data_IF_534571087495
#
_entry.id   IF_534571087495
#
_cell.length_a   1.000
_cell.length_b   1.000
_cell.length_c   1.000
_cell.angle_alpha   90.00
_cell.angle_beta   90.00
_cell.angle_gamma   90.00
#
_symmetry.space_group_name_H-M   'P 1'
#
loop_
_entity.id
_entity.type
_entity.pdbx_description
1 polymer ?
#
# COMPACT_ATOMS: atom_id res chain seq x y z
N UNK A 1 7.17 -0.05 28.38
CA UNK A 1 7.44 -0.71 27.91
C UNK A 1 6.15 -1.46 26.88
N UNK A 2 5.85 -1.92 26.00
CA UNK A 2 4.78 -1.91 25.06
C UNK A 2 5.08 -3.51 25.04
N UNK A 3 4.52 -4.63 25.53
CA UNK A 3 4.79 -5.82 25.47
C UNK A 3 4.63 -5.91 23.64
N UNK A 4 5.14 -6.45 23.10
CA UNK A 4 5.49 -7.05 21.98
C UNK A 4 4.14 -8.10 21.70
N UNK A 5 3.07 -7.55 20.36
CA UNK A 5 1.62 -8.48 20.37
C UNK A 5 2.08 -9.91 19.95
N UNK A 6 0.89 -10.23 20.63
CA UNK A 6 1.40 -12.15 20.83
C UNK A 6 1.52 -12.49 19.59
N UNK A 7 1.93 -13.63 19.73
CA UNK A 7 2.61 -14.62 18.38
C UNK A 7 1.00 -14.95 17.81
N UNK A 8 -0.25 -14.27 16.73
CA UNK A 8 -1.04 -14.87 16.32
C UNK A 8 -0.71 -16.19 15.77
N UNK A 9 -1.32 -17.40 16.00
CA UNK A 9 -1.23 -18.48 16.19
C UNK A 9 -1.83 -18.55 14.28
N UNK A 10 -0.97 -18.79 13.47
CA UNK A 10 -1.06 -18.82 12.23
C UNK A 10 -2.71 -20.12 12.43
N UNK A 11 -3.38 -19.27 12.02
CA UNK A 11 -4.41 -20.41 11.57
C UNK A 11 -3.85 -21.14 9.49
N UNK A 12 -4.13 -22.39 9.61
CA UNK A 12 -3.29 -22.90 8.77
C UNK A 12 -4.47 -22.63 7.74
N UNK A 13 -5.33 -22.48 7.68
CA UNK A 13 -6.14 -22.14 6.60
C UNK A 13 -6.94 -20.68 6.00
N UNK A 14 -5.78 -19.41 6.53
CA UNK A 14 -5.60 -18.42 6.05
C UNK A 14 -5.23 -18.44 4.36
N UNK A 15 -6.49 -17.40 3.78
CA UNK A 15 -7.40 -16.67 4.01
C UNK A 15 -8.93 -17.31 3.31
N UNK A 16 -8.88 -18.68 3.91
CA UNK A 16 -9.82 -19.64 3.27
C UNK A 16 -11.39 -19.20 3.82
N UNK A 17 -12.62 -18.70 2.59
CA UNK A 17 -13.25 -18.27 3.33
C UNK A 17 -13.64 -16.74 3.56
N UNK A 18 -12.54 -16.23 4.24
CA UNK A 18 -12.51 -15.00 5.16
C UNK A 18 -12.64 -13.75 3.52
N UNK A 19 -13.52 -12.67 4.29
CA UNK A 19 -13.07 -11.48 2.93
C UNK A 19 -12.32 -10.54 3.01
N UNK A 20 -11.80 -10.28 1.68
CA UNK A 20 -10.55 -9.34 2.00
C UNK A 20 -11.17 -8.13 0.85
N UNK A 21 -10.89 -6.88 1.29
CA UNK A 21 -11.22 -5.82 1.03
C UNK A 21 -9.77 -5.20 -0.39
N UNK A 22 -10.11 -4.66 -1.46
CA UNK A 22 -9.00 -4.22 -2.42
C UNK A 22 -9.36 -2.99 -2.73
N UNK A 23 -9.00 -1.77 -2.74
CA UNK A 23 -8.97 -0.78 -3.69
C UNK A 23 -8.23 -0.67 -4.52
N UNK A 24 -8.92 0.07 -6.21
CA UNK A 24 -7.68 0.24 -7.35
C UNK A 24 -7.12 -1.68 -7.52
N UNK A 25 -8.30 -2.55 -7.10
CA UNK A 25 -8.86 -4.25 -7.84
C UNK A 25 -9.09 -4.21 -8.92
N UNK A 26 -8.98 -3.50 -9.91
CA UNK A 26 -9.77 -3.54 -11.37
C UNK A 26 -8.41 -3.86 -12.28
N UNK A 27 -7.31 -3.35 -11.80
CA UNK A 27 -5.80 -3.16 -12.59
C UNK A 27 -4.41 -3.53 -11.91
N UNK A 28 -3.60 -3.56 -12.56
CA UNK A 28 -1.90 -3.29 -11.88
C UNK A 28 -1.86 -4.48 -10.33
N UNK A 29 -1.41 -4.02 -9.44
CA UNK A 29 -0.57 -4.50 -8.37
C UNK A 29 -2.00 -4.58 -7.53
N UNK A 30 -3.55 -4.05 -7.32
CA UNK A 30 -4.37 -4.25 -6.89
C UNK A 30 -5.04 -5.88 -6.95
N UNK A 31 -5.41 -5.85 -8.77
CA UNK A 31 -5.63 -7.20 -9.43
C UNK A 31 -5.09 -8.18 -8.60
N UNK A 32 -3.19 -7.73 -9.07
CA UNK A 32 -2.67 -8.95 -8.91
C UNK A 32 -2.49 -9.58 -7.49
N UNK A 33 -3.12 -8.91 -6.45
CA UNK A 33 -3.45 -9.06 -4.67
C UNK A 33 -4.64 -9.70 -4.73
N UNK A 34 -5.52 -9.09 -5.57
CA UNK A 34 -7.10 -10.02 -5.52
C UNK A 34 -6.45 -11.33 -6.16
N UNK A 35 -5.84 -11.41 -7.27
CA UNK A 35 -5.89 -12.96 -8.04
C UNK A 35 -4.44 -14.19 -6.77
N UNK A 36 -4.05 -13.06 -5.97
CA UNK A 36 -3.03 -14.45 -5.46
C UNK A 36 -4.14 -14.89 -3.92
N UNK A 37 -5.01 -13.69 -3.62
CA UNK A 37 -5.57 -13.89 -2.11
C UNK A 37 -6.89 -14.89 -2.98
N UNK A 38 -7.09 -14.78 -3.71
CA UNK A 38 -8.67 -15.84 -4.65
C UNK A 38 -7.77 -17.01 -4.73
N UNK A 39 -6.50 -17.15 -5.28
CA UNK A 39 -5.87 -18.52 -5.13
C UNK A 39 -6.33 -19.23 -3.82
N UNK A 40 -5.69 -18.40 -2.55
CA UNK A 40 -5.97 -19.05 -1.59
C UNK A 40 -7.36 -19.00 -1.02
N UNK A 41 -8.42 -19.03 -1.58
CA UNK A 41 -9.57 -19.63 -1.11
C UNK A 41 -10.24 -17.90 -0.06
N UNK A 42 -10.08 -16.64 -0.58
CA UNK A 42 -10.46 -15.56 0.27
C UNK A 42 -11.25 -15.23 -1.22
N UNK A 43 -12.60 -14.89 -0.48
CA UNK A 43 -14.01 -13.61 -1.06
C UNK A 43 -13.00 -12.31 -1.35
N UNK A 44 -13.31 -11.63 -2.35
CA UNK A 44 -12.79 -10.55 -2.38
C UNK A 44 -14.00 -9.46 -2.11
N UNK A 45 -13.60 -8.63 -2.31
CA UNK A 45 -14.41 -7.10 -2.52
C UNK A 45 -13.34 -6.21 -3.07
N UNK A 46 -14.19 -5.89 -4.45
CA UNK A 46 -12.96 -5.00 -5.24
C UNK A 46 -13.53 -3.58 -5.37
N UNK A 47 -12.87 -2.54 -5.14
CA UNK A 47 -13.04 -1.27 -5.10
C UNK A 47 -12.73 -0.42 -6.39
N UNK A 48 -13.15 0.42 -7.04
CA UNK A 48 -12.82 0.86 -8.62
C UNK A 48 -13.39 1.68 -8.95
N UNK A 49 -12.58 2.84 -10.04
CA UNK A 49 -14.10 3.99 -10.70
C UNK A 49 -14.95 3.03 -11.68
N UNK A 50 -14.46 2.60 -12.07
CA UNK A 50 -15.16 1.70 -14.00
C UNK A 50 -15.33 0.21 -13.54
N UNK A 51 -17.10 0.35 -13.58
CA UNK A 51 -17.99 -0.62 -13.40
C UNK A 51 -17.40 -1.87 -14.45
N UNK A 52 -17.07 -1.64 -15.57
CA UNK A 52 -16.70 -2.77 -16.74
C UNK A 52 -15.69 -3.17 -16.57
N UNK A 53 -14.10 -2.56 -15.71
CA UNK A 53 -13.55 -3.53 -15.60
C UNK A 53 -13.52 -4.00 -14.29
N UNK A 54 -14.02 -3.67 -13.32
CA UNK A 54 -14.31 -4.15 -12.05
C UNK A 54 -14.92 -5.60 -12.28
N UNK A 55 -15.97 -5.41 -13.20
CA UNK A 55 -16.53 -6.38 -13.76
C UNK A 55 -15.61 -7.56 -14.34
N UNK A 56 -15.13 -7.78 -15.19
CA UNK A 56 -13.60 -7.99 -16.05
C UNK A 56 -12.54 -8.98 -14.82
N UNK A 57 -12.25 -8.29 -14.07
CA UNK A 57 -11.78 -8.32 -12.96
C UNK A 57 -11.90 -9.37 -11.91
N UNK A 58 -13.30 -8.75 -11.88
CA UNK A 58 -14.20 -10.05 -10.69
C UNK A 58 -14.07 -11.56 -11.47
N UNK A 59 -14.73 -11.39 -12.69
CA UNK A 59 -14.70 -12.62 -13.15
C UNK A 59 -13.22 -13.26 -13.58
N UNK A 60 -12.40 -12.95 -13.67
CA UNK A 60 -10.75 -13.56 -13.88
C UNK A 60 -10.53 -14.04 -12.07
N UNK A 61 -11.38 -13.76 -11.27
CA UNK A 61 -10.51 -14.31 -9.90
C UNK A 61 -11.15 -15.54 -9.99
N UNK A 62 -10.31 -16.68 -9.39
CA UNK A 62 -10.34 -18.31 -9.32
C UNK A 62 -11.71 -18.02 -7.72
N UNK A 63 -12.41 -19.01 -7.66
CA UNK A 63 -13.08 -18.91 -7.00
C UNK A 63 -14.59 -18.61 -7.14
N UNK A 64 -15.37 -18.31 -5.57
CA UNK A 64 -16.77 -17.66 -6.06
C UNK A 64 -17.03 -16.51 -4.62
N UNK A 65 -17.68 -15.77 -5.24
CA UNK A 65 -18.57 -14.74 -3.71
C UNK A 65 -17.79 -13.48 -3.95
N UNK A 66 -17.08 -13.37 -5.07
CA UNK A 66 -16.40 -12.00 -5.10
C UNK A 66 -17.52 -11.45 -4.99
N UNK A 67 -17.10 -9.81 -4.76
CA UNK A 67 -18.38 -8.63 -4.96
C UNK A 67 -16.91 -7.62 -5.55
N UNK A 68 -17.93 -6.63 -5.96
CA UNK A 68 -17.27 -5.53 -6.78
C UNK A 68 -18.30 -4.19 -6.55
N UNK A 69 -17.65 -3.22 -6.12
CA UNK A 69 -18.34 -1.48 -6.00
C UNK A 69 -17.47 -0.48 -6.91
N UNK A 70 -18.61 0.02 -7.73
CA UNK A 70 -17.70 1.52 -8.57
C UNK A 70 -17.80 2.68 -8.38
N UNK A 71 -16.99 3.04 -7.74
CA UNK A 71 -17.29 4.58 -6.85
C UNK A 71 -15.44 5.17 -7.12
N UNK A 72 -15.65 6.17 -7.04
CA UNK A 72 -14.12 6.76 -6.51
C UNK A 72 -14.04 6.55 -5.16
N UNK A 73 -12.61 5.79 -4.23
CA UNK A 73 -12.89 6.37 -3.21
C UNK A 73 -12.62 7.59 -2.45
N UNK A 74 -12.59 8.56 -2.99
CA UNK A 74 -12.99 10.08 -2.28
C UNK A 74 -14.26 9.93 -1.85
N UNK A 75 -15.10 9.39 -2.48
CA UNK A 75 -16.50 9.50 -2.15
C UNK A 75 -16.79 8.88 -0.99
N UNK A 76 -17.00 9.64 0.26
CA UNK A 76 -17.22 9.07 1.22
C UNK A 76 -18.43 8.57 1.74
N UNK A 77 -19.49 8.87 0.75
CA UNK A 77 -21.37 8.64 0.78
C UNK A 77 -21.33 7.52 0.15
N UNK A 78 -20.60 7.28 -0.85
CA UNK A 78 -20.34 6.01 -1.49
C UNK A 78 -19.93 4.70 -0.25
N UNK A 79 -19.02 4.75 0.07
CA UNK A 79 -18.22 4.43 1.31
C UNK A 79 -19.18 4.31 2.08
N UNK A 80 -19.86 4.96 2.73
CA UNK A 80 -21.24 4.48 3.82
C UNK A 80 -21.98 3.49 3.00
N UNK A 81 -22.93 3.82 2.35
CA UNK A 81 -23.54 2.81 1.41
C UNK A 81 -23.57 1.74 0.90
N UNK A 82 -22.08 0.88 0.99
CA UNK A 82 -21.61 -0.49 0.32
C UNK A 82 -21.40 -1.09 1.09
N UNK A 83 -20.57 -0.16 2.88
CA UNK A 83 -19.92 -1.20 3.87
C UNK A 83 -20.28 -0.89 5.29
N UNK A 84 -21.39 -0.44 5.10
CA UNK A 84 -22.70 -0.50 6.58
C UNK A 84 -22.71 -2.00 6.94
N UNK A 85 -22.86 -3.03 5.97
CA UNK A 85 -23.52 -3.60 5.97
C UNK A 85 -22.06 -4.99 6.03
N UNK A 86 -20.95 -4.65 6.47
CA UNK A 86 -19.32 -5.84 6.12
C UNK A 86 -19.30 -5.74 7.32
N UNK A 87 -20.14 -7.29 8.08
CA UNK A 87 -19.82 -7.63 9.10
C UNK A 87 -18.67 -7.14 9.59
N UNK A 88 -17.28 -8.17 8.96
CA UNK A 88 -15.95 -8.64 9.18
C UNK A 88 -15.30 -9.04 7.60
N UNK A 89 -14.29 -8.08 8.33
CA UNK A 89 -12.78 -8.53 6.86
C UNK A 89 -11.74 -8.77 7.61
N UNK A 90 -11.20 -9.80 7.18
CA UNK A 90 -9.59 -10.44 7.37
C UNK A 90 -8.96 -9.86 6.47
N UNK A 91 -8.54 -8.49 5.98
CA UNK A 91 -7.75 -7.77 5.21
C UNK A 91 -8.40 -6.18 4.30
N UNK A 92 -7.51 -5.16 4.36
CA UNK A 92 -7.73 -4.46 3.64
C UNK A 92 -6.52 -3.94 2.88
N UNK A 93 -6.49 -4.28 1.53
CA UNK A 93 -5.66 -4.08 0.57
C UNK A 93 -5.87 -2.02 0.04
N UNK A 94 -5.03 -1.12 0.22
CA UNK A 94 -5.37 0.27 -0.59
C UNK A 94 -4.31 0.48 -1.54
N UNK A 95 -4.51 -0.06 -2.57
CA UNK A 95 -3.98 0.06 -3.95
C UNK A 95 -4.33 1.01 -4.75
N UNK A 96 -5.39 1.60 -4.51
CA UNK A 96 -6.06 2.94 -5.42
C UNK A 96 -5.15 4.01 -5.27
N UNK A 97 -5.00 3.81 -6.44
CA UNK A 97 -3.61 5.88 -6.79
C UNK A 97 -3.83 6.15 -8.02
N UNK A 98 -3.14 7.37 -8.28
CA UNK A 98 -2.91 8.21 -9.29
C UNK A 98 -1.12 8.63 -9.28
N UNK A 99 -0.86 9.04 -10.46
CA UNK A 99 0.80 9.58 -10.11
C UNK A 99 0.99 11.00 -11.03
N UNK A 100 0.27 11.41 -11.61
CA UNK A 100 -0.40 13.02 -12.02
C UNK A 100 -0.44 13.56 -10.99
N UNK A 101 0.03 15.37 -11.22
CA UNK A 101 0.63 15.57 -12.22
C UNK A 101 2.14 15.23 -12.41
N UNK A 102 2.35 14.80 -13.59
CA UNK A 102 3.73 15.16 -14.05
C UNK A 102 4.16 16.53 -14.42
N UNK A 103 5.99 17.24 -13.95
CA UNK A 103 6.12 18.00 -14.27
C UNK A 103 6.84 19.12 -13.00
N UNK A 104 7.79 20.15 -13.22
CA UNK A 104 8.44 21.01 -12.57
C UNK A 104 7.09 21.95 -11.87
N UNK A 105 7.38 21.97 -10.54
CA UNK A 105 6.46 22.82 -9.69
C UNK A 105 6.17 24.32 -10.49
N UNK A 106 5.00 25.26 -10.74
CA UNK A 106 4.64 25.81 -11.66
C UNK A 106 4.06 25.33 -13.00
N UNK A 107 4.46 24.32 -13.56
CA UNK A 107 3.81 23.55 -14.66
C UNK A 107 2.55 23.26 -14.85
N UNK A 108 1.80 22.77 -13.15
CA UNK A 108 1.07 22.09 -13.72
C UNK A 108 0.13 23.16 -12.39
N UNK A 109 -1.25 22.91 -12.27
CA UNK A 109 -2.44 23.62 -11.45
C UNK A 109 -2.51 23.06 -9.87
N UNK A 110 -2.44 23.89 -9.02
CA UNK A 110 -3.18 23.64 -7.49
C UNK A 110 -3.73 21.99 -7.93
N UNK A 111 -5.02 22.58 -8.68
CA UNK A 111 -5.83 21.43 -8.59
C UNK A 111 -5.19 20.29 -9.05
N UNK A 112 -4.21 19.37 -9.76
CA UNK A 112 -4.20 19.09 -10.23
C UNK A 112 -3.20 18.45 -8.69
N UNK A 113 -2.21 18.72 -8.24
CA UNK A 113 -1.84 18.32 -7.17
C UNK A 113 -2.45 17.97 -6.25
N UNK A 114 -3.46 18.28 -5.64
CA UNK A 114 -4.77 17.72 -5.03
C UNK A 114 -5.12 16.99 -5.09
N UNK A 115 -5.95 16.72 -6.53
CA UNK A 115 -6.37 15.61 -6.30
C UNK A 115 -5.93 14.76 -6.52
N UNK A 116 -4.65 14.74 -6.45
CA UNK A 116 -3.10 13.22 -6.09
C UNK A 116 -3.36 13.01 -4.47
N UNK A 117 -3.08 13.87 -3.58
CA UNK A 117 -3.59 13.90 -2.47
C UNK A 117 -4.77 13.29 -2.04
N UNK A 118 -6.41 13.99 -2.60
CA UNK A 118 -7.25 13.27 -2.21
C UNK A 118 -7.11 11.85 -2.86
N UNK A 119 -7.03 11.59 -3.90
CA UNK A 119 -6.92 9.85 -4.08
C UNK A 119 -6.06 9.20 -3.14
N UNK A 120 -4.60 9.29 -3.42
CA UNK A 120 -3.48 8.60 -2.96
C UNK A 120 -3.35 8.49 -0.97
N UNK A 121 -3.57 9.50 -0.76
CA UNK A 121 -3.74 9.96 0.81
C UNK A 121 -5.30 9.82 1.54
N UNK A 122 -5.83 10.50 1.13
CA UNK A 122 -7.32 10.56 1.56
C UNK A 122 -7.88 9.64 1.43
N UNK A 123 -8.09 9.04 0.17
CA UNK A 123 -8.84 7.89 0.14
C UNK A 123 -8.41 6.37 0.13
N UNK A 124 -7.20 6.54 0.84
CA UNK A 124 -6.74 5.03 1.33
C UNK A 124 -6.71 5.56 2.78
N UNK A 125 -6.72 7.29 3.72
CA UNK A 125 -7.64 6.69 5.09
C UNK A 125 -8.56 6.99 4.83
N UNK A 126 -9.56 7.02 4.04
CA UNK A 126 -10.82 7.14 4.00
C UNK A 126 -11.70 5.43 4.00
N UNK A 127 -10.74 4.72 3.40
CA UNK A 127 -11.27 3.22 2.96
C UNK A 127 -10.70 2.54 4.32
N UNK A 128 -9.95 3.10 5.05
CA UNK A 128 -9.27 2.36 6.45
C UNK A 128 -10.50 2.71 6.95
N UNK A 129 -11.01 4.23 7.40
CA UNK A 129 -11.74 4.58 8.82
C UNK A 129 -13.33 3.64 8.55
N UNK A 130 -13.53 4.06 7.40
CA UNK A 130 -15.16 3.31 6.98
C UNK A 130 -15.14 1.77 7.23
N UNK A 131 -13.91 1.28 6.78
CA UNK A 131 -13.73 -0.09 7.12
C UNK A 131 -13.57 -0.75 8.40
N UNK A 132 -12.87 0.18 9.09
CA UNK A 132 -11.96 0.17 10.69
C UNK A 132 -13.33 -0.72 11.61
N UNK A 133 -14.37 -0.51 11.65
CA UNK A 133 -15.39 -1.66 12.37
C UNK A 133 -15.14 -2.86 12.04
N UNK A 134 -15.74 -3.46 10.97
CA UNK A 134 -15.37 -4.43 10.04
C UNK A 134 -13.99 -5.24 10.08
N UNK A 135 -12.95 -4.14 10.15
CA UNK A 135 -11.62 -4.65 10.49
C UNK A 135 -11.37 -5.38 12.01
N UNK A 136 -12.03 -4.56 12.75
CA UNK A 136 -11.68 -4.97 14.34
C UNK A 136 -12.58 -6.23 14.51
N UNK A 137 -13.73 -6.59 13.86
CA UNK A 137 -14.01 -7.85 14.02
C UNK A 137 -13.93 -8.60 13.31
N UNK A 138 -13.48 -8.68 12.10
CA UNK A 138 -12.33 -9.53 11.63
C UNK A 138 -11.21 -9.78 12.31
N UNK A 139 -10.39 -9.08 13.24
CA UNK A 139 -9.19 -8.98 13.73
C UNK A 139 -8.23 -8.71 12.28
N UNK A 140 -8.60 -8.14 11.18
CA UNK A 140 -8.35 -7.92 10.37
C UNK A 140 -6.61 -7.60 10.26
N UNK A 141 -5.74 -7.03 8.89
CA UNK A 141 -4.53 -6.65 8.51
C UNK A 141 -4.91 -5.63 7.37
N UNK A 142 -3.96 -4.09 7.81
CA UNK A 142 -4.20 -3.55 6.37
C UNK A 142 -2.92 -3.51 5.79
N UNK A 143 -3.06 -3.64 4.43
CA UNK A 143 -1.70 -2.82 3.67
C UNK A 143 -2.08 -1.85 2.83
N UNK A 144 -1.00 -0.88 2.90
CA UNK A 144 -0.97 0.53 2.19
C UNK A 144 0.08 0.06 1.26
N UNK A 145 -0.04 1.01 0.15
CA UNK A 145 1.14 0.89 -0.91
C UNK A 145 1.87 2.28 -0.92
N UNK A 146 3.30 2.31 -0.20
CA UNK A 146 4.31 3.16 -0.77
C UNK A 146 4.61 3.46 -1.97
N UNK A 147 6.05 3.51 -2.24
CA UNK A 147 6.83 3.78 -3.85
C UNK A 147 7.76 4.29 -4.04
N UNK A 148 8.25 4.59 -5.43
CA UNK A 148 9.18 5.31 -5.58
C UNK A 148 8.84 7.13 -5.11
N UNK A 149 9.81 8.06 -4.26
CA UNK A 149 9.54 8.79 -3.85
C UNK A 149 8.68 8.80 -2.36
N UNK A 150 8.32 7.81 -1.62
CA UNK A 150 8.08 7.58 0.06
C UNK A 150 9.37 7.94 0.58
N UNK A 151 10.66 7.32 0.26
CA UNK A 151 11.81 7.97 0.92
C UNK A 151 13.02 8.62 0.64
N UNK A 152 12.92 9.00 -0.53
CA UNK A 152 13.64 9.19 -1.53
C UNK A 152 12.71 10.31 -2.08
N UNK A 153 14.17 11.36 -2.79
CA UNK A 153 13.56 12.87 -3.82
C UNK A 153 12.66 12.12 -5.02
N UNK A 154 11.75 12.37 -5.39
CA UNK A 154 11.22 12.23 -6.94
C UNK A 154 11.15 13.42 -7.43
N UNK A 155 11.84 14.09 -8.53
CA UNK A 155 11.52 15.44 -9.32
C UNK A 155 10.80 15.22 -9.79
N UNK A 156 9.90 16.21 -10.45
CA UNK A 156 8.92 16.55 -11.50
C UNK A 156 7.15 15.22 -10.90
N UNK A 157 7.21 14.49 -9.76
CA UNK A 157 6.18 13.69 -10.08
C UNK A 157 6.28 14.20 -7.70
N UNK A 158 6.02 15.78 -7.84
CA UNK A 158 5.76 16.27 -6.49
C UNK A 158 4.65 15.85 -5.68
N UNK A 159 3.31 15.39 -6.23
CA UNK A 159 2.28 15.25 -5.85
C UNK A 159 2.46 13.93 -5.05
N UNK A 160 2.63 13.23 -6.11
CA UNK A 160 2.88 11.50 -5.79
C UNK A 160 4.15 11.19 -5.04
N UNK A 161 4.95 11.83 -4.65
CA UNK A 161 6.26 11.47 -3.90
C UNK A 161 5.45 11.81 -2.21
N UNK A 162 4.89 13.28 -2.46
CA UNK A 162 4.28 13.88 -1.39
C UNK A 162 3.14 13.03 -0.70
N UNK A 163 2.44 12.47 -1.48
CA UNK A 163 1.29 11.12 -1.12
C UNK A 163 1.64 10.28 -0.82
N UNK A 164 3.07 9.54 -1.54
CA UNK A 164 3.37 8.24 -0.66
C UNK A 164 4.37 8.39 0.53
N UNK A 165 4.59 9.59 0.56
CA UNK A 165 5.53 9.81 2.39
C UNK A 165 4.35 9.77 3.29
N UNK A 166 3.99 10.44 2.53
CA UNK A 166 2.54 11.04 3.71
C UNK A 166 2.17 9.61 4.26
N UNK A 167 1.49 8.75 2.78
CA UNK A 167 0.74 7.15 3.67
C UNK A 167 1.85 6.08 4.20
N UNK A 168 3.00 6.48 4.27
CA UNK A 168 4.20 5.23 4.79
C UNK A 168 4.03 6.09 5.93
N UNK A 169 3.75 7.29 6.76
CA UNK A 169 3.77 8.07 7.74
C UNK A 169 2.65 7.51 8.55
N UNK A 170 1.27 7.77 7.38
CA UNK A 170 0.25 7.66 8.42
C UNK A 170 -0.20 5.92 8.33
N UNK A 171 0.66 5.53 7.67
CA UNK A 171 1.28 3.68 8.17
C UNK A 171 1.64 3.07 9.49
N UNK A 172 2.60 4.18 9.82
CA UNK A 172 3.20 4.19 11.25
C UNK A 172 2.53 4.43 12.46
N UNK A 173 1.91 5.62 12.33
CA UNK A 173 0.63 6.17 13.41
C UNK A 173 -0.41 5.43 13.23
N UNK A 174 -1.11 4.69 12.54
CA UNK A 174 -2.20 3.38 12.49
C UNK A 174 -1.54 2.45 13.21
N UNK A 175 0.00 2.07 12.81
CA UNK A 175 0.43 0.84 13.25
C UNK A 175 0.07 1.19 14.88
N UNK A 176 0.45 2.01 15.25
CA UNK A 176 0.53 2.44 16.74
C UNK A 176 -0.94 2.68 17.48
N UNK A 177 -1.79 3.31 16.96
CA UNK A 177 -3.00 3.21 17.02
C UNK A 177 -3.67 2.48 16.97
N UNK A 178 -3.60 1.22 16.28
CA UNK A 178 -4.97 -0.38 16.40
C UNK A 178 -4.08 -1.03 16.47
N UNK A 179 -2.67 -1.36 17.28
CA UNK A 179 -1.70 -2.39 17.76
C UNK A 179 -3.34 -2.69 19.47
N UNK A 180 -3.75 -2.00 19.88
CA UNK A 180 -4.65 -2.69 21.03
C UNK A 180 -5.46 -3.43 20.33
N UNK A 181 -6.34 -2.98 19.01
CA UNK A 181 -7.54 -4.06 18.92
C UNK A 181 -6.78 -5.15 17.65
N UNK A 182 -5.74 -5.32 18.04
CA UNK A 182 -4.72 -6.63 17.30
C UNK A 182 -4.76 -6.08 15.63
N UNK A 183 -5.02 -5.25 15.21
CA UNK A 183 -4.92 -5.16 13.69
C UNK A 183 -3.37 -4.57 13.33
N UNK A 184 -2.57 -5.05 12.51
CA UNK A 184 -1.76 -4.93 11.79
C UNK A 184 -1.75 -3.81 11.10
N UNK A 185 -0.87 -2.83 10.65
CA UNK A 185 -1.03 -2.05 9.70
C UNK A 185 0.88 -1.70 8.68
N UNK A 186 1.27 -2.39 7.83
CA UNK A 186 2.37 -2.19 7.22
C UNK A 186 2.08 -1.56 5.72
N UNK A 187 2.84 -1.04 5.07
CA UNK A 187 3.19 -0.52 3.89
C UNK A 187 4.23 -1.42 3.48
N UNK A 188 3.93 -1.34 1.63
CA UNK A 188 4.50 -2.04 0.89
C UNK A 188 4.78 -1.05 -0.28
N UNK A 189 6.32 -1.27 -0.38
CA UNK A 189 6.95 -0.28 -1.99
C UNK A 189 7.19 -1.86 -2.39
N UNK A 190 6.39 -2.03 -4.06
CA UNK A 190 6.18 -2.87 -4.83
C UNK A 190 7.71 -2.94 -5.48
N UNK A 191 8.12 -1.97 -5.95
CA UNK A 191 9.20 -2.53 -7.05
C UNK A 191 8.11 -1.43 -8.35
N UNK A 192 8.84 -1.67 -9.98
CA UNK A 192 8.56 -1.51 -10.30
C UNK A 192 8.16 -2.27 -11.29
N UNK A 193 6.29 -2.28 -10.90
CA UNK A 193 5.28 -3.26 -11.51
C UNK A 193 5.06 -2.56 -12.53
N UNK A 194 5.21 -3.27 -14.06
CA UNK A 194 4.42 -2.54 -15.01
C UNK A 194 3.28 -2.39 -15.31
N UNK A 195 2.37 -1.54 -14.77
CA UNK A 195 0.82 -0.93 -14.87
C UNK A 195 0.38 0.29 -15.24
N UNK A 196 -0.46 0.66 -15.68
CA UNK A 196 -1.22 1.91 -15.97
C UNK A 196 -0.88 3.17 -15.72
N UNK A 197 -0.04 2.84 -13.85
CA UNK A 197 0.10 4.45 -13.67
C UNK A 197 1.56 5.00 -14.34
N UNK A 198 2.15 4.17 -15.04
CA UNK A 198 3.27 5.10 -15.82
C UNK A 198 2.79 5.61 -16.53
N UNK A 199 1.69 5.08 -17.33
CA UNK A 199 1.26 5.79 -18.59
C UNK A 199 1.33 7.04 -18.19
N UNK A 200 0.73 7.62 -17.46
CA UNK A 200 0.89 9.56 -17.21
C UNK A 200 2.68 9.78 -17.85
N UNK A 201 3.52 9.38 -16.88
CA UNK A 201 5.29 9.22 -17.74
C UNK A 201 5.16 9.51 -18.78
N UNK A 202 4.78 8.25 -20.21
CA UNK A 202 4.72 8.10 -21.01
C UNK A 202 3.86 9.11 -21.59
N UNK A 203 2.42 9.36 -21.22
CA UNK A 203 2.18 10.51 -21.73
C UNK A 203 2.91 12.09 -21.80
N UNK A 204 3.53 12.30 -20.52
CA UNK A 204 4.13 13.40 -20.33
C UNK A 204 5.07 13.37 -21.09
N UNK A 205 6.09 12.52 -21.46
CA UNK A 205 7.26 12.86 -23.14
C UNK A 205 8.50 12.72 -21.65
N UNK A 206 9.28 12.68 -22.38
CA UNK A 206 10.60 13.34 -21.80
C UNK A 206 11.02 14.66 -21.47
N UNK A 207 10.81 15.34 -22.38
CA UNK A 207 11.02 16.59 -21.41
C UNK A 207 10.20 17.38 -20.30
N UNK A 208 8.93 16.59 -20.10
CA UNK A 208 8.36 17.26 -19.08
C UNK A 208 8.72 16.02 -17.48
N UNK A 209 8.70 14.46 -17.87
CA UNK A 209 8.93 13.65 -16.98
C UNK A 209 10.45 13.64 -16.86
N UNK A 210 11.23 14.40 -17.27
CA UNK A 210 12.59 14.31 -17.03
C UNK A 210 13.00 13.39 -18.21
N UNK A 211 14.70 13.18 -18.89
CA UNK A 211 14.92 12.39 -20.08
C UNK A 211 15.36 11.46 -19.07
N UNK A 212 16.12 11.17 -18.06
CA UNK A 212 16.42 9.91 -17.21
C UNK A 212 15.60 9.22 -16.58
N UNK A 213 14.60 9.64 -16.23
CA UNK A 213 13.36 9.32 -15.71
C UNK A 213 12.74 8.32 -16.87
N UNK A 214 12.02 9.03 -17.50
CA UNK A 214 11.33 8.46 -18.89
C UNK A 214 12.15 7.65 -19.48
N UNK A 215 13.15 7.61 -19.67
CA UNK A 215 13.61 6.41 -20.56
C UNK A 215 14.49 5.55 -19.37
N UNK A 216 14.52 5.63 -18.07
CA UNK A 216 14.36 4.68 -17.30
C UNK A 216 12.83 3.41 -16.87
N UNK A 217 11.89 4.41 -17.44
CA UNK A 217 10.29 4.37 -17.27
C UNK A 217 10.29 3.29 -18.43
N UNK A 218 11.20 3.57 -19.92
CA UNK A 218 10.60 2.77 -21.22
C UNK A 218 11.13 1.48 -21.00
N UNK A 219 12.71 1.78 -20.59
CA UNK A 219 13.59 0.63 -20.53
C UNK A 219 12.76 -0.73 -19.35
N UNK A 220 12.08 -0.21 -18.46
CA UNK A 220 12.13 -1.06 -17.17
C UNK A 220 10.34 -1.69 -17.59
N UNK A 221 9.53 -0.82 -18.57
CA UNK A 221 8.54 -1.05 -19.10
C UNK A 221 8.86 -2.71 -20.77
N UNK A 222 10.01 -2.38 -21.12
CA UNK A 222 10.35 -3.28 -22.03
C UNK A 222 11.00 -4.38 -22.18
N UNK A 223 11.32 -4.13 -20.58
CA UNK A 223 12.15 -5.87 -19.35
C UNK A 223 10.72 -6.23 -18.86
N UNK A 224 9.35 -5.78 -18.85
CA UNK A 224 8.29 -6.45 -18.18
C UNK A 224 8.46 -5.89 -16.88
N UNK A 225 9.14 -5.34 -16.38
CA UNK A 225 9.14 -4.45 -14.69
C UNK A 225 9.63 -5.68 -13.51
N UNK A 226 8.99 -5.30 -12.61
CA UNK A 226 9.74 -6.36 -11.54
C UNK A 226 8.21 -6.98 -11.31
N UNK A 227 8.12 -8.52 -11.22
CA UNK A 227 6.74 -9.16 -11.22
C UNK A 227 5.77 -8.89 -10.24
N UNK A 228 4.47 -7.87 -10.37
CA UNK A 228 3.43 -8.42 -10.20
C UNK A 228 2.91 -9.06 -9.21
N UNK A 229 3.33 -10.22 -9.13
CA UNK A 229 3.33 -11.30 -8.53
C UNK A 229 3.86 -11.21 -7.30
N UNK A 230 4.86 -11.21 -7.22
CA UNK A 230 6.12 -11.16 -6.12
C UNK A 230 5.62 -9.86 -5.25
N UNK A 231 5.14 -8.60 -5.11
CA UNK A 231 4.55 -7.94 -4.45
C UNK A 231 3.38 -8.05 -4.52
N UNK A 232 2.47 -9.01 -5.10
CA UNK A 232 1.22 -9.48 -4.60
C UNK A 232 1.73 -10.44 -3.41
N UNK A 233 2.46 -11.74 -3.88
CA UNK A 233 2.96 -12.46 -2.47
C UNK A 233 2.89 -11.74 -1.03
N UNK A 234 3.92 -10.64 -0.91
CA UNK A 234 4.14 -9.94 0.37
C UNK A 234 3.15 -9.05 0.83
N UNK A 235 2.11 -8.75 -0.07
CA UNK A 235 0.72 -8.12 0.47
C UNK A 235 0.26 -9.44 1.23
N UNK A 236 0.46 -10.64 0.38
CA UNK A 236 -0.21 -11.63 1.17
C UNK A 236 -0.24 -12.39 2.36
N UNK A 237 1.49 -12.06 2.06
CA UNK A 237 2.70 -12.27 3.63
C UNK A 237 1.99 -11.22 4.89
N UNK A 238 1.59 -9.99 4.58
CA UNK A 238 1.59 -9.29 5.57
C UNK A 238 -0.07 -9.15 5.70
N UNK A 239 -0.94 -9.57 5.31
CA UNK A 239 -2.22 -9.56 5.60
C UNK A 239 -2.62 -11.13 6.77
N UNK A 240 -1.74 -11.92 6.14
CA UNK A 240 -1.66 -13.08 6.43
C UNK A 240 -1.18 -13.33 8.43
N UNK A 241 -0.44 -12.61 8.56
CA UNK A 241 -0.32 -12.05 9.59
C UNK A 241 1.47 -11.96 9.94
N UNK A 242 2.06 -11.06 10.62
CA UNK A 242 3.41 -10.94 10.41
C UNK A 242 3.57 -10.45 12.38
N UNK A 243 4.97 -10.80 12.68
CA UNK A 243 5.33 -10.06 14.27
C UNK A 243 5.33 -8.78 14.06
N UNK A 244 5.15 -8.09 13.29
CA UNK A 244 5.44 -6.67 12.92
C UNK A 244 4.51 -5.49 12.52
N UNK A 245 4.63 -4.66 12.71
CA UNK A 245 3.53 -3.51 12.38
C UNK A 245 4.40 -2.26 11.62
N UNK A 246 4.13 -1.34 11.00
CA UNK A 246 4.47 -0.11 10.89
C UNK A 246 5.78 0.05 10.22
N UNK A 247 5.74 -1.09 9.36
CA UNK A 247 6.79 -0.97 8.58
C UNK A 247 6.83 -0.97 6.87
N UNK A 248 7.69 -0.19 6.18
CA UNK A 248 7.66 0.17 4.77
C UNK A 248 8.27 -1.35 4.57
N UNK A 249 7.80 -2.25 3.47
CA UNK A 249 8.73 -3.59 3.03
C UNK A 249 8.55 -3.32 1.87
N UNK A 250 10.12 -3.61 1.42
CA UNK A 250 10.24 -3.30 -0.20
C UNK A 250 10.22 -4.97 -1.06
N UNK A 251 9.20 -5.31 -2.04
CA UNK A 251 9.03 -6.74 -2.52
C UNK A 251 10.34 -6.87 -3.43
N UNK A 252 10.94 -5.99 -3.60
CA UNK A 252 12.00 -5.82 -4.39
C UNK A 252 13.39 -5.97 -4.01
N UNK A 253 13.67 -5.46 -2.92
CA UNK A 253 14.93 -4.92 -2.38
C UNK A 253 15.19 -5.80 -0.70
N UNK A 254 13.81 -6.10 0.13
CA UNK A 254 14.13 -6.61 1.33
C UNK A 254 14.11 -8.30 1.39
N UNK A 255 14.74 -8.86 2.29
CA UNK A 255 14.44 -10.61 2.05
C UNK A 255 13.07 -11.13 3.15
N UNK A 256 12.34 -10.40 2.54
CA UNK A 256 10.51 -10.32 3.02
C UNK A 256 10.50 -11.78 3.10
N UNK A 257 11.01 -12.80 2.92
CA UNK A 257 10.66 -14.44 3.04
C UNK A 257 11.56 -14.91 3.97
N UNK A 258 12.18 -14.19 4.83
CA UNK A 258 13.31 -14.54 5.68
C UNK A 258 12.85 -14.44 7.30
N UNK A 259 12.39 -15.42 8.07
CA UNK A 259 12.27 -15.29 9.41
C UNK A 259 13.04 -14.22 9.88
N UNK A 260 14.06 -14.68 10.17
CA UNK A 260 15.19 -13.44 10.58
C UNK A 260 15.22 -11.99 10.01
N UNK A 261 14.84 -12.04 8.99
CA UNK A 261 14.33 -10.67 8.37
C UNK A 261 13.07 -9.94 9.37
N UNK A 262 12.39 -11.07 9.49
CA UNK A 262 10.92 -10.80 10.49
C UNK A 262 11.18 -10.25 11.78
N UNK A 263 11.61 -11.04 12.52
CA UNK A 263 12.13 -11.17 13.94
C UNK A 263 12.84 -9.53 14.09
N UNK A 264 13.59 -8.71 13.09
CA UNK A 264 14.72 -7.88 13.28
C UNK A 264 13.75 -6.56 12.77
N UNK A 265 12.67 -6.71 11.88
CA UNK A 265 11.63 -5.70 12.31
C UNK A 265 10.97 -5.84 13.24
N UNK A 266 10.47 -7.04 14.01
CA UNK A 266 9.57 -7.06 15.07
C UNK A 266 10.31 -6.58 16.55
N UNK A 267 11.92 -6.79 16.65
CA UNK A 267 12.83 -5.73 17.51
C UNK A 267 12.92 -4.58 17.50
N UNK A 268 13.45 -4.00 16.13
CA UNK A 268 14.22 -2.83 15.93
C UNK A 268 12.69 -1.93 15.55
N UNK A 269 12.62 -0.92 16.20
CA UNK A 269 11.40 0.14 15.60
C UNK A 269 12.05 1.10 14.69
N UNK A 270 13.10 1.10 14.64
CA UNK A 270 13.55 2.53 13.48
C UNK A 270 13.84 1.61 12.34
N UNK A 271 13.59 0.21 12.25
CA UNK A 271 14.31 -0.50 10.83
C UNK A 271 13.18 -0.19 9.97
N UNK A 272 12.91 -0.25 8.23
CA UNK A 272 12.25 -0.34 7.34
C UNK A 272 10.86 0.90 8.18
N UNK A 273 10.99 2.09 8.63
CA UNK A 273 10.59 3.51 9.00
C UNK A 273 10.98 4.44 8.47
N UNK A 274 10.41 5.37 8.27
CA UNK A 274 10.51 6.78 7.76
C UNK A 274 11.53 7.51 9.04
N UNK A 275 12.48 7.74 9.21
CA UNK A 275 12.90 8.67 10.40
C UNK A 275 14.25 9.24 9.76
N UNK A 276 14.62 10.33 10.16
CA UNK A 276 15.70 11.65 10.28
C UNK A 276 16.96 10.78 10.85
N UNK A 277 17.88 10.92 9.83
CA UNK A 277 18.87 10.31 9.85
C UNK A 277 19.87 10.92 10.64
N UNK A 278 20.17 10.61 12.13
CA UNK A 278 20.85 11.86 13.19
C UNK A 278 22.51 10.89 13.36
N UNK A 279 22.53 10.12 13.13
CA UNK A 279 23.76 9.12 14.05
C UNK A 279 24.61 9.44 13.64
N UNK A 280 25.21 10.55 12.40
CA UNK A 280 26.46 10.51 11.94
C UNK A 280 26.37 11.79 12.28
N UNK A 281 26.17 12.57 12.43
CA UNK A 281 26.05 14.04 12.41
C UNK A 281 26.19 14.28 14.11
N UNK A 282 25.36 14.24 14.62
CA UNK A 282 25.66 14.55 16.25
C UNK A 282 25.57 13.34 17.59
N UNK A 283 26.52 12.31 16.84
CA UNK A 283 26.81 11.00 17.67
C UNK A 283 28.26 11.18 18.61
N UNK A 284 29.30 12.52 17.06
CA UNK A 284 30.42 12.60 17.37
C UNK A 284 30.74 13.62 18.86
N UNK A 285 29.70 14.63 18.95
CA UNK A 285 29.68 15.57 19.82
C UNK A 285 29.22 15.02 21.55
N UNK A 286 28.85 13.99 21.56
CA UNK A 286 28.53 13.54 22.96
C UNK A 286 29.29 12.71 23.63
N UNK A 287 30.30 11.87 23.06
CA UNK A 287 30.76 10.70 23.90
C UNK A 287 32.27 11.31 25.39
N UNK A 288 31.49 12.10 25.96
CA UNK A 288 32.10 13.10 26.88
C UNK A 288 30.58 13.80 27.72
N UNK A 289 30.42 13.35 28.68
CA UNK A 289 29.44 14.04 29.40
C UNK A 289 28.04 13.15 30.17
N UNK A 290 28.57 12.33 31.25
CA UNK A 290 27.15 12.34 32.43
C UNK A 290 26.43 13.14 32.75
N UNK A 291 25.26 12.90 32.36
CA UNK A 291 24.48 13.32 33.33
C UNK A 291 22.59 12.24 33.51
#
# INVERSE_FOLDING_TARGET
MNDPPAKRRRDKRWPEGRVVLVTGGSRGIGLESARVLARRGARLVLVARRSAALEDASASLPGAGHRWFAFDVTDEDAWRRHFEDIDELAGLVTAAAVLEPVGIIGSYSPAAFRRTLETNLLGTQLAIHCCLPALRAGKGSIVTFGGGGATSPLPRFDAYASSKAAVARLTENLASALAPDGITVNCVAPGFVTSGIHEATLAAGPAVAGIDYYERTRREISRGGFPAGEAAELVCLLLEGVPFTGKLVSAQWDPWRDHQFHERLATDPALATVRRIDGTLFVAAGSGGER
#
